data_IF_164453012168
#
_entry.id   IF_164453012168
#
_cell.length_a   1.000
_cell.length_b   1.000
_cell.length_c   1.000
_cell.angle_alpha   90.00
_cell.angle_beta   90.00
_cell.angle_gamma   90.00
#
_symmetry.space_group_name_H-M   'P 1'
#
loop_
_entity.id
_entity.type
_entity.pdbx_description
1 polymer ?
#
# COMPACT_ATOMS: atom_id res chain seq x y z
N UNK A 1 1.89 45.27 -3.48
CA UNK A 1 2.16 44.15 -4.17
C UNK A 1 2.62 42.95 -3.62
N UNK A 2 2.55 42.30 -3.41
CA UNK A 2 3.64 41.28 -2.78
C UNK A 2 3.70 40.05 -3.47
N UNK A 3 4.43 39.79 -4.47
CA UNK A 3 4.07 38.98 -4.88
C UNK A 3 4.48 37.23 -3.99
N UNK A 4 3.34 36.19 -4.42
CA UNK A 4 3.27 35.19 -3.52
C UNK A 4 4.12 34.54 -4.82
N UNK A 5 5.01 34.49 -4.69
CA UNK A 5 5.93 33.05 -4.86
C UNK A 5 5.90 32.15 -4.10
N UNK A 6 4.68 31.67 -4.04
CA UNK A 6 5.25 30.31 -3.01
C UNK A 6 6.24 29.36 -3.71
N UNK A 7 7.91 29.33 -3.47
CA UNK A 7 8.46 28.33 -4.06
C UNK A 7 7.79 26.78 -3.58
N UNK A 8 6.89 26.55 -4.98
CA UNK A 8 7.21 24.41 -4.57
C UNK A 8 7.91 24.36 -4.39
N UNK A 9 8.27 23.98 -2.95
CA UNK A 9 9.53 22.83 -2.92
C UNK A 9 9.17 21.89 -3.14
N UNK A 10 10.47 21.96 -4.20
CA UNK A 10 10.20 20.58 -4.94
C UNK A 10 10.76 18.88 -3.96
N UNK A 11 9.41 18.59 -3.79
CA UNK A 11 9.65 17.15 -3.16
C UNK A 11 10.30 16.03 -3.42
N UNK A 12 11.26 15.82 -2.91
CA UNK A 12 12.17 14.21 -3.68
C UNK A 12 11.68 13.34 -3.57
N UNK A 13 12.31 11.88 -4.01
CA UNK A 13 11.91 10.68 -3.23
C UNK A 13 12.87 10.74 -1.72
N UNK A 14 14.07 11.68 -1.92
CA UNK A 14 14.67 11.18 -0.43
C UNK A 14 13.77 12.75 0.64
N UNK A 15 13.14 13.32 0.25
CA UNK A 15 12.27 13.86 1.27
C UNK A 15 11.25 13.23 1.39
N UNK A 16 10.48 12.54 0.91
CA UNK A 16 9.30 11.68 0.96
C UNK A 16 9.84 10.54 1.90
N UNK A 17 10.71 9.31 1.81
CA UNK A 17 11.04 8.47 2.56
C UNK A 17 11.55 8.91 4.33
N UNK A 18 12.10 10.12 4.02
CA UNK A 18 12.48 10.79 5.49
C UNK A 18 10.64 11.60 5.98
N UNK A 19 9.99 11.48 5.44
CA UNK A 19 8.27 12.45 6.21
C UNK A 19 8.21 10.56 6.23
N UNK A 20 7.94 9.42 5.73
CA UNK A 20 7.51 7.99 6.13
C UNK A 20 8.38 7.88 7.25
N UNK A 21 9.51 8.21 7.80
CA UNK A 21 10.69 7.87 8.67
C UNK A 21 10.45 8.51 10.31
N UNK A 22 9.49 9.36 9.83
CA UNK A 22 9.01 10.67 10.95
C UNK A 22 7.16 10.21 10.86
N UNK A 23 6.54 9.37 10.20
CA UNK A 23 5.71 9.21 10.71
C UNK A 23 4.59 9.61 9.47
N UNK A 24 5.39 10.75 8.82
CA UNK A 24 4.16 11.78 8.20
C UNK A 24 3.61 11.27 6.94
N UNK A 25 2.97 11.50 6.50
CA UNK A 25 2.90 11.26 4.56
C UNK A 25 1.89 12.50 4.37
N UNK A 26 2.18 12.50 2.59
CA UNK A 26 1.53 13.29 1.90
C UNK A 26 0.18 12.93 1.26
N UNK A 27 -0.33 14.17 1.16
CA UNK A 27 -1.83 14.18 1.13
C UNK A 27 -2.86 15.19 -0.16
N UNK A 28 -3.37 15.39 -0.97
CA UNK A 28 -3.68 16.51 -1.65
C UNK A 28 -5.03 16.56 -1.57
N UNK A 29 -6.11 17.45 -1.35
CA UNK A 29 -7.24 17.61 -0.93
C UNK A 29 -8.40 17.06 -2.55
N UNK A 30 -7.00 16.94 -3.30
CA UNK A 30 -8.39 16.43 -4.92
C UNK A 30 -6.88 16.55 -5.94
N UNK A 31 -7.62 15.89 -6.97
CA UNK A 31 -6.86 15.52 -8.19
C UNK A 31 -6.38 16.69 -8.75
N UNK A 32 -6.89 17.71 -8.97
CA UNK A 32 -6.71 19.15 -9.37
C UNK A 32 -6.11 20.17 -7.96
N UNK A 33 -6.21 19.82 -6.82
CA UNK A 33 -4.90 20.58 -5.69
C UNK A 33 -3.35 20.13 -6.00
N UNK A 34 -2.49 21.18 -6.79
CA UNK A 34 -1.17 21.04 -6.85
C UNK A 34 -0.42 20.96 -5.36
N UNK A 35 -1.59 21.60 -4.40
CA UNK A 35 -0.68 21.70 -2.88
C UNK A 35 -0.43 20.50 -2.73
N UNK A 36 0.26 20.04 -1.13
CA UNK A 36 0.88 18.68 -0.75
C UNK A 36 0.61 19.06 0.77
N UNK A 37 -0.45 18.24 1.38
CA UNK A 37 -0.36 18.15 2.84
C UNK A 37 0.44 17.01 3.76
N UNK A 38 0.88 17.55 4.17
CA UNK A 38 1.65 16.72 5.18
C UNK A 38 0.97 16.29 6.25
N UNK A 39 0.31 15.02 6.73
CA UNK A 39 -0.55 14.42 7.70
C UNK A 39 0.19 13.49 8.93
N UNK A 40 0.02 13.68 10.26
CA UNK A 40 0.44 12.81 10.76
C UNK A 40 -0.83 12.85 11.75
N UNK A 41 -1.46 11.57 11.58
CA UNK A 41 -2.44 11.69 12.37
C UNK A 41 -2.96 11.44 14.10
N UNK A 42 -3.59 11.50 14.92
CA UNK A 42 -3.75 11.33 16.10
C UNK A 42 -4.05 9.69 16.23
N UNK A 43 -4.50 8.77 15.54
CA UNK A 43 -4.68 7.63 15.66
C UNK A 43 -4.74 7.14 14.02
N UNK A 44 -3.45 6.16 14.57
CA UNK A 44 -2.90 5.44 12.92
C UNK A 44 -3.39 4.10 12.87
N UNK A 45 -3.98 4.03 12.03
CA UNK A 45 -4.23 2.50 11.17
C UNK A 45 -2.83 1.69 10.93
N UNK A 46 -2.98 0.79 11.45
CA UNK A 46 -2.02 -0.47 10.85
C UNK A 46 -2.77 -2.01 11.07
N UNK A 47 -1.98 -2.94 9.98
CA UNK A 47 -2.50 -3.76 10.00
C UNK A 47 -1.36 -4.99 11.14
N UNK A 48 -1.67 -5.24 11.84
CA UNK A 48 -0.50 -6.58 12.44
C UNK A 48 -0.43 -7.80 11.74
N UNK A 49 0.82 -8.18 11.17
CA UNK A 49 0.81 -9.14 10.49
C UNK A 49 0.72 -10.62 10.83
N UNK A 50 1.05 -10.77 12.59
CA UNK A 50 1.06 -11.83 13.00
C UNK A 50 -0.42 -11.93 13.35
N UNK A 51 -1.19 -11.09 12.90
CA UNK A 51 -2.92 -11.35 13.30
C UNK A 51 -3.59 -11.31 12.08
N UNK A 52 -2.95 -11.19 10.85
CA UNK A 52 -3.87 -10.95 10.03
C UNK A 52 -5.02 -11.77 9.90
N UNK A 53 -6.26 -11.72 9.41
CA UNK A 53 -7.21 -12.30 9.34
C UNK A 53 -7.72 -12.40 7.66
N UNK A 54 -8.05 -13.47 7.44
CA UNK A 54 -8.73 -13.77 5.90
C UNK A 54 -9.60 -14.81 6.27
N UNK A 55 -10.86 -13.93 5.85
CA UNK A 55 -12.05 -14.61 6.00
C UNK A 55 -12.66 -15.61 5.52
N UNK A 56 -13.03 -17.18 5.27
CA UNK A 56 -13.19 -18.14 4.96
C UNK A 56 -13.19 -18.28 3.34
N UNK A 57 -14.67 -17.24 3.00
CA UNK A 57 -15.02 -17.04 1.56
C UNK A 57 -13.96 -16.80 0.59
N UNK A 58 -13.36 -15.44 1.48
CA UNK A 58 -11.80 -14.96 0.41
C UNK A 58 -11.27 -15.93 0.36
N UNK A 59 -10.53 -16.77 1.60
CA UNK A 59 -9.66 -17.64 1.75
C UNK A 59 -10.09 -18.52 0.16
N UNK A 60 -11.10 -19.09 0.39
CA UNK A 60 -10.85 -19.99 -0.91
C UNK A 60 -11.20 -19.39 -2.34
N UNK A 61 -11.44 -17.68 -2.88
CA UNK A 61 -11.16 -17.42 -3.53
C UNK A 61 -9.78 -17.16 -4.09
N UNK A 62 -9.21 -17.04 -3.06
CA UNK A 62 -7.41 -16.86 -3.15
C UNK A 62 -7.14 -18.14 -3.83
N UNK A 63 -7.12 -19.54 -2.53
CA UNK A 63 -6.79 -20.44 -3.17
C UNK A 63 -7.45 -21.26 -4.72
N UNK A 64 -8.45 -20.67 -5.14
CA UNK A 64 -8.80 -21.73 -6.52
C UNK A 64 -8.07 -20.60 -7.52
N UNK A 65 -7.48 -19.87 -7.19
CA UNK A 65 -5.70 -19.21 -8.50
C UNK A 65 -6.59 -18.82 -9.20
N UNK A 66 -8.13 -18.30 -9.59
CA UNK A 66 -9.04 -17.52 -10.39
C UNK A 66 -8.66 -16.36 -10.81
N UNK A 67 -7.31 -16.01 -10.45
CA UNK A 67 -7.35 -14.28 -9.93
C UNK A 67 -5.47 -14.90 -10.67
N UNK A 68 -4.57 -14.28 -11.34
CA UNK A 68 -3.70 -14.27 -11.32
C UNK A 68 -3.19 -12.79 -10.93
N UNK A 69 -1.86 -13.34 -9.81
CA UNK A 69 -1.38 -12.16 -9.18
C UNK A 69 0.18 -11.88 -9.52
N UNK A 70 0.58 -10.38 -10.37
CA UNK A 70 1.43 -10.05 -10.07
C UNK A 70 2.14 -8.91 -9.34
N UNK A 71 3.56 -8.47 -9.08
CA UNK A 71 3.85 -7.93 -8.54
C UNK A 71 5.09 -6.67 -9.73
N UNK A 72 5.00 -5.34 -9.23
CA UNK A 72 6.14 -5.08 -10.18
C UNK A 72 5.67 -4.53 -11.70
N UNK A 73 4.55 -4.89 -11.94
CA UNK A 73 4.84 -5.60 -13.35
C UNK A 73 4.18 -4.18 -14.10
N UNK A 74 3.37 -3.51 -13.77
CA UNK A 74 2.64 -2.30 -14.42
C UNK A 74 2.42 -1.27 -13.29
N UNK A 75 2.50 -0.16 -12.68
CA UNK A 75 2.53 0.53 -11.74
C UNK A 75 1.67 1.76 -11.93
N UNK A 76 2.15 2.19 -13.16
CA UNK A 76 1.07 3.15 -13.96
C UNK A 76 -0.54 2.54 -14.08
N UNK A 77 -0.54 1.48 -14.55
CA UNK A 77 -2.46 0.89 -14.05
C UNK A 77 -2.65 0.86 -13.30
N UNK A 78 -2.11 0.73 -11.88
CA UNK A 78 -2.32 0.23 -10.52
C UNK A 78 -2.67 1.83 -10.26
N UNK A 79 -1.29 2.47 -10.41
CA UNK A 79 -1.73 4.12 -9.45
C UNK A 79 -3.21 5.02 -10.23
N UNK A 80 -3.11 4.73 -11.81
CA UNK A 80 -4.64 5.18 -12.58
C UNK A 80 -5.50 4.73 -11.96
N UNK A 81 -5.51 3.23 -12.01
CA UNK A 81 -6.69 2.19 -11.32
C UNK A 81 -6.92 2.62 -9.67
N UNK A 82 -6.35 3.45 -8.80
CA UNK A 82 -6.86 3.47 -7.76
C UNK A 82 -7.13 5.30 -7.80
N UNK A 83 -6.60 5.94 -8.64
CA UNK A 83 -6.93 7.53 -9.19
C UNK A 83 -8.32 7.50 -9.71
N UNK A 84 -8.80 6.75 -10.18
CA UNK A 84 -10.41 6.78 -10.54
C UNK A 84 -11.00 6.50 -9.81
N UNK A 85 -12.36 7.39 -10.21
CA UNK A 85 -13.27 7.81 -8.92
C UNK A 85 -14.32 6.94 -9.27
N UNK A 86 -14.67 6.49 -7.89
CA UNK A 86 -15.80 5.20 -8.00
C UNK A 86 -17.08 5.37 -7.20
N UNK A 87 -18.46 5.17 -7.95
CA UNK A 87 -19.68 5.20 -6.86
C UNK A 87 -19.21 5.50 -4.93
N UNK A 88 -19.17 6.32 -4.58
CA UNK A 88 -18.90 6.62 -2.42
C UNK A 88 -17.73 7.37 -2.93
N UNK A 89 -17.26 7.23 -4.06
CA UNK A 89 -15.75 8.40 -3.87
C UNK A 89 -15.47 9.11 -5.00
N UNK A 90 -16.23 10.16 -5.27
CA UNK A 90 -16.07 10.75 -6.42
C UNK A 90 -14.96 11.69 -6.75
N UNK A 91 -14.17 11.47 -5.39
CA UNK A 91 -12.83 12.69 -5.62
C UNK A 91 -11.62 11.43 -5.25
N UNK A 92 -10.61 11.85 -5.84
CA UNK A 92 -8.87 11.00 -5.45
C UNK A 92 -8.16 12.53 -5.06
N UNK A 93 -7.09 12.08 -4.00
CA UNK A 93 -6.38 12.64 -3.28
C UNK A 93 -4.87 12.47 -4.47
N UNK A 94 -4.90 11.79 -5.36
CA UNK A 94 -3.80 11.47 -6.51
C UNK A 94 -3.81 12.01 -7.63
N UNK A 95 -3.37 13.07 -7.14
CA UNK A 95 -2.82 14.47 -8.65
C UNK A 95 -1.78 14.23 -9.08
N UNK A 96 -1.05 14.58 -10.57
CA UNK A 96 -0.49 14.54 -11.41
C UNK A 96 1.04 14.74 -10.35
N UNK A 97 1.60 15.45 -9.00
CA UNK A 97 2.34 15.50 -8.60
C UNK A 97 2.56 14.50 -7.42
N UNK A 98 1.99 13.63 -7.06
CA UNK A 98 1.87 12.53 -6.01
C UNK A 98 2.10 11.28 -7.06
N UNK A 99 0.99 11.56 -8.35
CA UNK A 99 1.88 10.37 -9.22
C UNK A 99 3.32 10.32 -9.88
N UNK A 100 3.72 11.40 -10.15
CA UNK A 100 5.35 11.56 -10.46
C UNK A 100 6.23 11.11 -9.06
N UNK A 101 5.82 11.31 -8.40
CA UNK A 101 6.50 11.21 -6.97
C UNK A 101 6.82 9.58 -6.39
N UNK A 102 5.26 9.12 -6.76
CA UNK A 102 5.32 7.68 -6.31
C UNK A 102 6.14 6.85 -7.48
N UNK A 103 5.89 7.33 -8.89
CA UNK A 103 6.68 6.42 -9.61
C UNK A 103 7.71 6.56 -9.52
N UNK A 104 8.71 7.83 -9.64
CA UNK A 104 9.72 7.74 -8.92
C UNK A 104 10.73 7.00 -7.75
N UNK A 105 9.85 6.84 -6.87
CA UNK A 105 10.10 5.39 -5.47
C UNK A 105 9.99 3.99 -6.41
N UNK A 106 9.13 3.82 -7.06
CA UNK A 106 8.73 2.54 -8.04
C UNK A 106 9.99 2.10 -8.66
N UNK A 107 10.41 3.66 -9.54
CA UNK A 107 11.53 3.05 -10.25
C UNK A 107 13.06 3.29 -9.68
N UNK A 108 12.81 3.34 -8.22
CA UNK A 108 14.08 3.09 -7.19
C UNK A 108 14.17 1.65 -6.46
N UNK A 109 12.76 1.01 -6.87
CA UNK A 109 13.08 0.21 -5.48
C UNK A 109 12.04 0.51 -4.23
N UNK A 110 11.65 1.83 -3.91
CA UNK A 110 11.74 1.73 -2.89
C UNK A 110 9.99 1.90 -2.91
N UNK A 111 9.11 1.30 -3.90
CA UNK A 111 7.66 1.67 -4.03
C UNK A 111 7.61 0.36 -4.98
N UNK A 112 6.51 -0.25 -4.66
CA UNK A 112 5.74 -1.95 -4.92
C UNK A 112 4.42 -1.88 -5.17
N UNK A 113 4.02 -2.44 -6.06
CA UNK A 113 2.00 -2.94 -6.61
C UNK A 113 2.25 -4.19 -6.43
N UNK A 114 0.82 -4.74 -6.07
CA UNK A 114 0.32 -5.97 -6.47
C UNK A 114 -0.75 -5.78 -7.34
N UNK A 115 -0.49 -6.59 -8.74
CA UNK A 115 -1.80 -6.58 -9.40
C UNK A 115 -2.39 -7.53 -9.08
N UNK A 116 -3.86 -7.45 -9.93
CA UNK A 116 -4.81 -8.47 -10.10
C UNK A 116 -5.25 -8.93 -11.28
N UNK A 117 -4.96 -10.01 -12.44
CA UNK A 117 -5.19 -9.87 -13.54
C UNK A 117 -6.94 -11.52 -13.01
N UNK A 118 -7.65 -10.88 -14.32
CA UNK A 118 -8.61 -11.77 -14.37
C UNK A 118 -8.45 -12.20 -16.39
N UNK A 119 -7.31 -13.19 -16.29
CA UNK A 119 -7.00 -13.47 -17.68
C UNK A 119 -5.77 -12.26 -18.02
N UNK A 120 -5.80 -11.81 -19.27
CA UNK A 120 -5.14 -10.58 -19.23
C UNK A 120 -5.50 -9.12 -18.85
N UNK A 121 -7.11 -8.97 -18.20
CA UNK A 121 -7.71 -7.53 -18.14
C UNK A 121 -6.96 -7.62 -16.41
N UNK A 122 -6.25 -6.38 -16.04
CA UNK A 122 -6.05 -5.62 -14.62
C UNK A 122 -7.15 -5.88 -14.36
N UNK A 123 -7.76 -6.18 -12.98
CA UNK A 123 -9.31 -5.78 -12.10
C UNK A 123 -8.92 -6.07 -10.84
N UNK A 124 -7.63 -5.57 -10.61
CA UNK A 124 -7.80 -4.73 -9.23
C UNK A 124 -5.94 -4.96 -8.83
N UNK A 125 -5.58 -4.20 -7.67
CA UNK A 125 -4.45 -4.19 -7.64
C UNK A 125 -4.37 -2.82 -5.81
N UNK A 126 -2.98 -2.67 -5.25
CA UNK A 126 -2.97 -1.77 -4.80
C UNK A 126 -0.68 -1.12 -4.79
N UNK A 127 -0.61 -0.16 -4.04
CA UNK A 127 0.77 0.17 -4.18
C UNK A 127 0.76 1.08 -2.65
N UNK A 128 2.15 0.60 -2.63
CA UNK A 128 2.77 0.96 -1.20
C UNK A 128 4.44 1.50 -1.39
N UNK A 129 4.78 1.88 -0.16
CA UNK A 129 6.21 2.21 0.14
C UNK A 129 7.16 1.36 1.32
N UNK A 130 7.96 1.10 0.66
CA UNK A 130 8.87 0.03 1.87
C UNK A 130 9.93 1.06 2.14
N UNK A 131 10.10 0.60 3.36
CA UNK A 131 11.33 1.68 4.26
C UNK A 131 11.57 0.74 5.52
N UNK A 132 12.77 0.57 5.25
CA UNK A 132 13.13 -0.70 6.01
C UNK A 132 12.12 -2.15 6.48
N UNK A 133 11.48 -2.03 7.66
CA UNK A 133 10.79 -2.99 7.65
C UNK A 133 9.14 -2.84 8.26
N UNK A 134 9.20 -1.69 7.03
CA UNK A 134 7.80 -1.16 7.29
C UNK A 134 7.16 -1.24 5.71
N UNK A 135 6.04 -1.22 5.51
CA UNK A 135 5.43 -1.21 4.67
C UNK A 135 3.89 -0.11 4.54
N UNK A 136 3.90 0.70 3.61
CA UNK A 136 2.69 1.28 3.95
C UNK A 136 2.31 2.04 2.86
N UNK A 137 1.27 0.95 3.06
CA UNK A 137 0.14 0.58 2.15
C UNK A 137 -0.98 2.62 1.70
N UNK A 138 -0.57 2.53 0.82
CA UNK A 138 -1.00 4.04 0.45
C UNK A 138 -2.65 3.67 -0.76
N UNK A 139 -2.95 2.99 -1.48
CA UNK A 139 -3.89 2.86 -2.09
C UNK A 139 -4.17 1.48 -2.34
N UNK A 140 -5.49 1.26 -3.40
CA UNK A 140 -5.91 -0.45 -3.69
C UNK A 140 -7.39 0.12 -4.54
N UNK A 141 -7.58 -0.29 -5.30
CA UNK A 141 -8.66 -0.30 -6.06
C UNK A 141 -9.12 -2.00 -6.45
N UNK A 142 -10.02 -2.04 -7.29
CA UNK A 142 -10.93 -3.20 -7.77
C UNK A 142 -11.87 -3.05 -8.81
N UNK A 143 -12.39 -3.48 -9.84
CA UNK A 143 -13.04 -3.92 -10.95
C UNK A 143 -13.80 -4.85 -10.51
N UNK A 144 -13.38 -6.04 -10.46
CA UNK A 144 -14.12 -7.62 -9.96
C UNK A 144 -14.18 -7.73 -8.56
N UNK A 145 -14.84 -8.26 -8.00
CA UNK A 145 -14.96 -8.80 -6.96
C UNK A 145 -14.35 -9.17 -6.18
N UNK A 146 -13.78 -9.07 -4.93
CA UNK A 146 -12.61 -9.34 -4.34
C UNK A 146 -10.89 -9.09 -4.51
N UNK A 147 -10.74 -8.35 -5.72
CA UNK A 147 -9.66 -8.98 -6.49
C UNK A 147 -8.87 -7.82 -5.68
N UNK A 148 -9.00 -6.47 -5.39
CA UNK A 148 -8.18 -6.02 -4.03
C UNK A 148 -7.97 -6.26 -2.72
N UNK A 149 -8.49 -7.03 -2.35
CA UNK A 149 -8.70 -8.57 -0.93
C UNK A 149 -7.25 -9.08 -1.62
N UNK A 150 -7.93 -9.81 -2.72
CA UNK A 150 -6.61 -10.57 -3.33
C UNK A 150 -5.12 -10.25 -3.12
N UNK A 151 -5.29 -8.97 -3.62
CA UNK A 151 -3.72 -8.14 -3.84
C UNK A 151 -3.56 -8.05 -2.31
N UNK A 152 -4.51 -7.73 -1.43
CA UNK A 152 -4.05 -7.41 0.01
C UNK A 152 -3.30 -8.83 0.73
N UNK A 153 -4.17 -9.50 0.59
CA UNK A 153 -3.18 -11.40 0.38
C UNK A 153 -2.62 -11.39 0.52
N UNK A 154 -1.88 -11.39 -0.94
CA UNK A 154 -0.63 -11.80 -1.37
C UNK A 154 0.26 -10.47 -0.76
N UNK A 155 -0.28 -9.43 -0.71
CA UNK A 155 0.89 -8.73 -0.14
C UNK A 155 1.34 -8.97 1.55
N UNK A 156 0.74 -9.30 2.05
CA UNK A 156 0.87 -9.68 3.64
C UNK A 156 1.23 -10.95 3.66
N UNK A 157 1.64 -12.23 2.79
CA UNK A 157 2.09 -13.34 2.73
C UNK A 157 3.82 -12.76 1.92
N UNK A 158 3.75 -11.88 1.21
CA UNK A 158 5.47 -11.04 0.85
C UNK A 158 5.71 -10.63 2.12
N UNK A 159 4.76 -9.84 2.37
CA UNK A 159 5.36 -9.09 3.98
C UNK A 159 6.31 -9.96 4.91
N UNK A 160 5.06 -11.09 5.63
CA UNK A 160 5.56 -12.14 6.35
C UNK A 160 6.98 -12.59 5.40
N UNK A 161 6.61 -13.12 4.15
CA UNK A 161 7.90 -14.03 3.62
C UNK A 161 9.31 -13.01 3.96
N UNK A 162 9.14 -11.83 3.28
CA UNK A 162 10.58 -11.02 4.07
C UNK A 162 10.31 -9.96 5.24
N UNK A 163 10.10 -10.81 6.07
CA UNK A 163 10.27 -10.33 7.21
C UNK A 163 10.29 -8.89 7.93
N UNK A 164 8.87 -8.48 7.08
CA UNK A 164 8.30 -6.93 7.57
C UNK A 164 7.94 -6.91 8.68
N UNK A 165 7.51 -5.90 9.55
CA UNK A 165 7.21 -5.77 11.18
C UNK A 165 6.09 -4.74 11.10
N UNK A 166 5.47 -3.96 10.17
CA UNK A 166 4.72 -3.24 9.90
C UNK A 166 4.25 -3.06 9.01
N UNK A 167 2.89 -3.01 8.79
CA UNK A 167 1.79 -2.27 7.36
C UNK A 167 1.04 -1.53 8.21
N UNK A 168 1.20 -0.05 7.48
CA UNK A 168 0.81 0.73 8.25
C UNK A 168 -0.34 1.14 6.76
N UNK A 169 -1.56 1.44 7.48
CA UNK A 169 -2.90 1.85 6.18
C UNK A 169 -3.43 3.19 6.24
N UNK A 170 -2.59 4.30 6.97
CA UNK A 170 -2.50 5.56 7.68
C UNK A 170 -3.99 5.50 8.43
N UNK A 171 -5.38 5.07 7.84
CA UNK A 171 -6.39 5.12 8.26
C UNK A 171 -7.15 3.62 8.29
N UNK A 172 -8.39 3.32 9.58
CA UNK A 172 -8.69 2.15 9.29
C UNK A 172 -10.13 2.27 8.98
N UNK A 173 -10.85 1.44 7.81
CA UNK A 173 -11.84 1.46 7.26
C UNK A 173 -12.21 0.29 7.30
N UNK A 174 -13.96 0.21 7.66
CA UNK A 174 -15.10 -1.14 7.84
C UNK A 174 -13.74 -2.06 7.02
N UNK A 175 -13.62 -1.74 5.60
CA UNK A 175 -13.21 -2.94 4.91
C UNK A 175 -11.90 -3.37 5.16
N UNK A 176 -11.11 -3.08 5.96
CA UNK A 176 -10.00 -3.51 6.66
C UNK A 176 -9.72 -3.80 8.27
N UNK A 177 -10.88 -3.37 8.72
CA UNK A 177 -11.37 -3.94 9.80
C UNK A 177 -11.36 -5.55 9.80
N UNK A 178 -12.29 -6.16 8.90
CA UNK A 178 -12.03 -7.44 7.99
C UNK A 178 -11.13 -8.58 7.94
N UNK A 179 -10.28 -7.56 8.09
CA UNK A 179 -8.63 -8.46 8.10
C UNK A 179 -7.41 -7.82 9.07
N UNK A 180 -8.38 -7.78 10.10
CA UNK A 180 -7.88 -7.63 11.64
C UNK A 180 -7.05 -6.20 11.65
N UNK A 181 -7.09 -4.91 10.82
CA UNK A 181 -6.96 -3.41 11.44
C UNK A 181 -7.21 -3.18 12.38
N UNK A 182 -6.70 -2.25 13.37
CA UNK A 182 -6.28 -1.60 14.43
C UNK A 182 -5.96 0.08 14.60
N UNK A 183 -6.09 0.69 15.20
CA UNK A 183 -6.25 1.97 15.27
C UNK A 183 -5.32 1.93 16.45
N UNK A 184 -3.98 2.44 16.54
CA UNK A 184 -3.25 2.61 17.49
C UNK A 184 -2.26 4.09 17.68
N UNK A 185 -2.60 4.45 18.88
CA UNK A 185 -2.20 5.81 19.46
C UNK A 185 -1.19 6.44 18.66
N UNK A 186 -0.67 7.86 18.35
CA UNK A 186 0.53 8.07 17.83
C UNK A 186 1.91 7.74 18.47
N UNK A 187 2.10 7.75 19.94
CA UNK A 187 2.90 7.33 20.48
C UNK A 187 3.12 5.82 20.61
N UNK A 188 1.94 4.77 20.42
CA UNK A 188 2.27 3.67 19.92
C UNK A 188 2.60 3.41 18.33
N UNK A 189 2.27 4.09 17.64
CA UNK A 189 2.68 3.84 16.25
C UNK A 189 4.47 4.22 15.46
N UNK A 190 4.50 5.02 16.41
CA UNK A 190 6.09 5.86 16.71
C UNK A 190 7.00 4.68 16.99
N UNK A 191 6.87 3.90 18.24
CA UNK A 191 7.35 2.68 18.34
C UNK A 191 7.17 1.75 17.82
N UNK A 192 6.47 1.35 17.06
CA UNK A 192 6.15 0.18 16.30
C UNK A 192 7.18 0.28 14.66
N UNK A 193 6.96 1.96 14.04
CA UNK A 193 7.90 2.51 13.13
C UNK A 193 9.42 2.28 13.63
N UNK A 194 9.63 2.83 14.42
CA UNK A 194 11.38 3.04 14.83
C UNK A 194 12.26 1.30 15.21
N UNK A 195 10.92 0.42 15.70
CA UNK A 195 11.52 -1.25 15.60
C UNK A 195 11.28 -1.40 14.10
N UNK A 196 10.58 -1.30 12.99
CA UNK A 196 10.16 -1.24 11.60
C UNK A 196 11.34 -1.09 10.56
N UNK A 197 11.97 0.59 10.92
CA UNK A 197 12.95 1.10 10.41
C UNK A 197 14.36 0.31 11.00
N UNK A 198 14.55 -0.48 12.12
CA UNK A 198 15.75 -1.24 12.42
C UNK A 198 15.96 -2.43 11.34
N UNK A 199 16.77 -2.35 10.33
CA UNK A 199 16.87 -3.42 9.37
C UNK A 199 16.43 -3.36 8.28
N UNK A 200 16.50 -4.46 7.17
CA UNK A 200 15.90 -4.43 6.32
C UNK A 200 14.79 -5.57 5.90
N UNK A 201 13.37 -5.51 5.10
CA UNK A 201 12.82 -6.32 4.63
C UNK A 201 12.81 -6.55 3.60
N UNK A 202 12.21 -7.70 2.94
CA UNK A 202 12.78 -8.39 1.39
C UNK A 202 11.54 -8.33 0.78
N UNK A 203 10.77 -7.22 -0.45
CA UNK A 203 9.96 -7.48 -0.80
C UNK A 203 10.24 -8.34 -1.80
N UNK A 204 11.46 -8.77 -2.49
CA UNK A 204 11.53 -9.79 -3.01
C UNK A 204 11.22 -11.50 -2.61
N UNK A 205 11.48 -11.39 -1.59
CA UNK A 205 11.48 -12.84 -0.47
C UNK A 205 10.76 -13.95 -1.53
N UNK A 206 9.75 -13.67 -1.92
CA UNK A 206 8.59 -14.15 -3.06
C UNK A 206 8.76 -13.91 -4.21
N UNK A 207 8.97 -14.96 -5.20
CA UNK A 207 8.93 -14.85 -6.81
C UNK A 207 8.20 -13.37 -7.21
N UNK A 208 9.41 -12.38 -8.24
CA UNK A 208 9.07 -11.53 -8.46
C UNK A 208 8.38 -11.85 -10.16
N UNK A 209 9.19 -12.53 -10.87
CA UNK A 209 9.46 -12.76 -12.10
C UNK A 209 7.67 -13.89 -12.49
N UNK A 210 7.35 -14.42 -11.51
CA UNK A 210 6.28 -15.65 -11.64
C UNK A 210 5.21 -15.20 -10.71
N UNK A 211 3.97 -15.75 -11.04
CA UNK A 211 2.58 -15.73 -10.33
C UNK A 211 3.12 -16.90 -8.72
N UNK A 212 2.93 -16.41 -7.44
CA UNK A 212 2.62 -17.04 -6.53
C UNK A 212 0.95 -17.65 -6.56
N UNK A 213 1.51 -18.85 -6.30
CA UNK A 213 -0.36 -19.63 -5.93
C UNK A 213 -0.41 -19.40 -5.05
N UNK A 214 -2.35 -19.26 -4.90
CA UNK A 214 -3.23 -17.89 -3.80
C UNK A 214 -2.66 -19.65 -2.35
N UNK A 215 -2.86 -20.76 -2.92
CA UNK A 215 -2.88 -21.74 -1.48
C UNK A 215 -1.34 -21.57 -0.62
N UNK A 216 -0.15 -21.14 -1.82
CA UNK A 216 0.92 -20.71 -1.13
C UNK A 216 1.45 -19.91 0.12
N UNK A 217 0.74 -18.15 -0.94
CA UNK A 217 0.54 -17.25 -0.48
C UNK A 217 -0.55 -17.56 1.12
N UNK A 218 -1.41 -18.15 1.09
CA UNK A 218 -2.36 -18.78 2.05
C UNK A 218 -1.46 -19.08 3.36
N UNK A 219 -0.80 -20.18 2.95
CA UNK A 219 0.17 -20.99 3.89
C UNK A 219 1.19 -20.56 4.43
N UNK A 220 1.72 -18.71 4.15
CA UNK A 220 2.46 -17.98 4.30
C UNK A 220 1.85 -17.27 5.29
N UNK A 221 0.77 -17.15 5.78
CA UNK A 221 0.03 -15.95 6.50
C UNK A 221 -0.20 -17.08 7.93
N UNK A 222 0.04 -18.72 7.65
CA UNK A 222 -0.09 -19.28 9.02
C UNK A 222 0.81 -20.11 9.46
N UNK A 223 1.90 -19.28 9.08
CA UNK A 223 3.39 -19.11 9.90
C UNK A 223 3.55 -17.89 10.50
N UNK A 224 3.34 -18.31 12.02
CA UNK A 224 3.58 -16.85 12.75
C UNK A 224 4.65 -16.74 13.08
#
# INVERSE_FOLDING_TARGET
MASRESALIDITPEVLLKAYACGIFPMAESADDPALYWIEPERRGVIPLDRFHVPDRLARTVRSDRFTVAVDRDFDAVIDGCAQPVPGRSRTWINARIHNLYRKLYERGDCHTVEVYDGEELVGGLYGVSLGRAFFGESMFHRARDASKVALVHLVARLKAGHYRLLDTQFVTEHLRTFGAVEVTRPAYHKLLDAALVGEGDFGALALDRPVPGGAALARLAVG
#
